data_IF_698574724278
#
_entry.id   IF_698574724278
#
_cell.length_a   1.000
_cell.length_b   1.000
_cell.length_c   1.000
_cell.angle_alpha   90.00
_cell.angle_beta   90.00
_cell.angle_gamma   90.00
#
_symmetry.space_group_name_H-M   'P 1'
#
loop_
_entity.id
_entity.type
_entity.pdbx_description
1 polymer ?
#
# COMPACT_ATOMS: atom_id res chain seq x y z
N UNK A 1 1.99 16.15 0.35
CA UNK A 1 2.42 15.52 0.13
C UNK A 1 1.63 13.78 -1.41
N UNK A 2 -0.10 14.75 -0.81
CA UNK A 2 -0.73 13.92 -2.07
C UNK A 2 -0.83 14.83 -3.48
N UNK A 3 -0.70 16.09 -3.43
CA UNK A 3 -0.24 16.68 -4.55
C UNK A 3 1.00 16.44 -5.61
N UNK A 4 1.90 16.24 -4.86
CA UNK A 4 3.37 16.07 -5.06
C UNK A 4 3.53 14.98 -5.77
N UNK A 5 2.67 13.52 -5.57
CA UNK A 5 2.87 12.38 -6.18
C UNK A 5 2.06 12.41 -7.52
N UNK A 6 0.91 13.02 -7.53
CA UNK A 6 0.12 13.37 -8.50
C UNK A 6 0.74 14.00 -9.71
N UNK A 7 1.66 15.33 -9.52
CA UNK A 7 2.35 15.83 -10.36
C UNK A 7 3.26 15.15 -10.84
N UNK A 8 3.61 14.29 -10.08
CA UNK A 8 5.17 12.96 -10.25
C UNK A 8 4.89 12.33 -11.30
N UNK A 9 3.64 11.47 -11.29
CA UNK A 9 3.21 10.64 -12.04
C UNK A 9 2.66 11.22 -13.25
N UNK A 10 1.90 12.07 -13.23
CA UNK A 10 1.26 12.91 -14.22
C UNK A 10 2.88 13.38 -15.22
N UNK A 11 3.73 13.62 -14.04
CA UNK A 11 5.11 14.12 -14.84
C UNK A 11 5.96 13.32 -15.46
N UNK A 12 5.82 11.66 -15.34
CA UNK A 12 6.47 10.34 -15.85
C UNK A 12 5.76 10.13 -16.80
N UNK A 13 4.55 9.92 -16.54
CA UNK A 13 3.62 9.95 -18.11
C UNK A 13 4.07 11.16 -18.83
N UNK A 14 4.10 12.38 -18.72
CA UNK A 14 4.69 13.52 -19.26
C UNK A 14 6.07 13.77 -19.73
N UNK A 15 7.13 13.12 -18.98
CA UNK A 15 8.21 12.99 -19.59
C UNK A 15 8.38 12.08 -20.01
N UNK A 16 8.12 10.71 -19.93
CA UNK A 16 8.23 9.78 -20.91
C UNK A 16 7.85 10.10 -22.62
N UNK A 17 6.10 10.78 -22.21
CA UNK A 17 5.54 11.06 -23.47
C UNK A 17 6.25 12.22 -24.14
N UNK A 18 6.83 12.98 -23.25
CA UNK A 18 7.74 14.41 -23.66
C UNK A 18 8.96 14.04 -24.57
N UNK A 19 9.49 12.73 -23.59
CA UNK A 19 10.46 11.86 -24.65
C UNK A 19 10.33 11.12 -25.41
N UNK A 20 8.89 10.84 -25.65
CA UNK A 20 8.52 10.06 -26.97
C UNK A 20 7.98 11.48 -27.85
N UNK A 21 7.42 12.55 -28.04
CA UNK A 21 6.82 13.51 -28.46
C UNK A 21 8.96 14.03 -28.91
N UNK A 22 9.26 14.30 -28.03
CA UNK A 22 11.10 14.89 -28.77
C UNK A 22 11.23 13.88 -29.55
N UNK A 23 10.99 12.42 -29.49
CA UNK A 23 11.71 11.61 -30.26
C UNK A 23 11.40 11.65 -32.22
N UNK A 24 9.98 12.04 -31.71
CA UNK A 24 9.49 11.90 -32.76
C UNK A 24 8.72 12.86 -33.38
N UNK A 25 8.67 13.89 -33.45
CA UNK A 25 8.67 15.25 -33.58
C UNK A 25 9.48 16.29 -33.70
N UNK A 26 10.68 16.41 -33.65
CA UNK A 26 11.97 16.94 -34.35
C UNK A 26 11.76 17.30 -35.73
N UNK A 27 12.04 18.71 -36.35
CA UNK A 27 12.19 19.03 -37.39
C UNK A 27 12.66 18.38 -38.07
N UNK A 28 13.29 17.90 -39.64
CA UNK A 28 13.97 17.04 -40.08
C UNK A 28 15.36 17.78 -40.51
N UNK A 29 15.10 18.72 -40.28
CA UNK A 29 16.86 19.93 -40.28
C UNK A 29 17.71 20.04 -38.90
N UNK A 30 17.11 19.61 -37.47
CA UNK A 30 18.19 19.43 -36.56
C UNK A 30 18.70 17.60 -36.17
N UNK A 31 18.34 17.28 -36.86
CA UNK A 31 18.07 15.47 -36.46
C UNK A 31 19.29 15.08 -35.91
N UNK A 32 20.37 15.19 -36.30
CA UNK A 32 21.45 14.42 -36.09
C UNK A 32 21.74 14.65 -34.55
N UNK A 33 22.19 15.16 -33.28
CA UNK A 33 22.42 15.30 -31.93
C UNK A 33 21.38 15.12 -31.13
N UNK A 34 20.04 15.35 -31.36
CA UNK A 34 19.17 15.10 -30.16
C UNK A 34 18.67 14.25 -30.03
N UNK A 35 18.49 13.18 -30.81
CA UNK A 35 18.06 11.65 -30.80
C UNK A 35 18.55 10.86 -29.59
N UNK A 36 19.98 11.26 -29.59
CA UNK A 36 20.98 10.23 -28.60
C UNK A 36 20.09 10.76 -27.10
N UNK A 37 19.93 12.05 -27.34
CA UNK A 37 19.30 12.42 -25.75
C UNK A 37 18.30 12.09 -25.62
N UNK A 38 17.15 11.79 -26.41
CA UNK A 38 15.89 11.52 -26.46
C UNK A 38 15.39 9.85 -25.93
N UNK A 39 16.66 9.35 -27.36
CA UNK A 39 16.49 7.89 -26.50
C UNK A 39 17.29 7.21 -24.99
N UNK A 40 17.85 7.64 -24.95
CA UNK A 40 18.87 8.56 -23.04
C UNK A 40 18.00 8.24 -22.70
N UNK A 41 16.81 9.52 -22.30
CA UNK A 41 15.55 10.07 -21.64
C UNK A 41 14.66 8.50 -21.38
N UNK A 42 14.40 8.36 -22.60
CA UNK A 42 13.42 7.19 -22.68
C UNK A 42 14.01 5.65 -22.31
N UNK A 43 15.03 5.49 -22.00
CA UNK A 43 15.79 4.59 -21.72
C UNK A 43 15.56 4.46 -19.94
N UNK A 44 16.14 5.31 -19.95
CA UNK A 44 16.13 6.13 -18.01
C UNK A 44 15.05 5.96 -17.59
N UNK A 45 14.06 6.58 -18.22
CA UNK A 45 12.88 6.54 -17.44
C UNK A 45 12.25 4.94 -17.42
N UNK A 46 12.36 3.84 -18.67
CA UNK A 46 11.82 2.42 -18.15
C UNK A 46 12.99 2.09 -17.06
N UNK A 47 14.25 2.07 -16.83
CA UNK A 47 15.33 1.61 -16.38
C UNK A 47 14.99 2.69 -14.63
N UNK A 48 14.27 3.27 -14.75
CA UNK A 48 13.90 3.93 -13.34
C UNK A 48 12.36 3.16 -13.14
N UNK A 49 11.56 3.00 -13.65
CA UNK A 49 9.93 2.41 -13.54
C UNK A 49 10.48 0.59 -13.49
N UNK A 50 11.53 0.31 -13.84
CA UNK A 50 11.67 -1.24 -13.79
C UNK A 50 12.37 -1.32 -12.45
N UNK A 51 13.80 -0.70 -12.47
CA UNK A 51 14.10 -0.64 -10.76
C UNK A 51 12.98 -0.31 -9.97
N UNK A 52 12.56 0.43 -9.71
CA UNK A 52 11.12 1.06 -8.74
C UNK A 52 9.70 -0.23 -8.50
N UNK A 53 9.28 -0.78 -9.41
CA UNK A 53 8.50 -2.02 -9.58
C UNK A 53 9.55 -3.24 -8.92
N UNK A 54 10.84 -3.61 -9.25
CA UNK A 54 11.50 -4.71 -8.94
C UNK A 54 12.05 -4.53 -7.42
N UNK A 55 12.19 -3.10 -6.81
CA UNK A 55 12.16 -2.94 -5.53
C UNK A 55 11.00 -3.40 -5.08
N UNK A 56 9.75 -2.87 -5.10
CA UNK A 56 8.24 -2.89 -4.36
C UNK A 56 8.02 -4.29 -4.81
N UNK A 57 8.66 -5.48 -5.58
CA UNK A 57 8.23 -6.58 -5.60
C UNK A 57 9.36 -7.44 -4.38
N UNK A 58 10.26 -6.90 -4.23
CA UNK A 58 11.30 -7.58 -3.61
C UNK A 58 11.16 -7.01 -1.97
N UNK A 59 10.44 -6.17 -1.91
CA UNK A 59 10.14 -5.72 -0.13
C UNK A 59 9.11 -6.57 0.30
N UNK A 60 7.88 -6.89 -0.78
CA UNK A 60 6.59 -7.80 -0.69
C UNK A 60 7.14 -9.23 -0.76
N UNK A 61 8.53 -9.74 -1.03
CA UNK A 61 9.03 -10.86 -0.85
C UNK A 61 9.65 -10.76 0.37
N UNK A 62 10.35 -9.74 0.88
CA UNK A 62 11.21 -9.46 2.16
C UNK A 62 9.69 -10.02 3.52
N UNK A 63 8.33 -8.89 3.15
CA UNK A 63 7.91 -9.04 4.38
C UNK A 63 7.02 -10.09 4.65
N UNK A 64 6.73 -10.61 3.35
CA UNK A 64 5.80 -11.87 3.35
C UNK A 64 6.74 -12.85 4.23
N UNK A 65 8.17 -13.36 3.84
CA UNK A 65 8.99 -14.46 4.05
C UNK A 65 9.54 -14.52 5.59
N UNK A 66 9.60 -12.73 5.92
CA UNK A 66 10.63 -12.93 6.92
C UNK A 66 10.17 -11.78 7.66
N UNK A 67 9.18 -11.46 7.13
CA UNK A 67 8.04 -10.93 9.04
C UNK A 67 6.64 -11.70 9.24
N UNK A 68 6.25 -11.73 8.42
CA UNK A 68 4.89 -12.52 7.96
C UNK A 68 5.02 -13.89 8.78
N UNK A 69 5.70 -14.76 8.09
CA UNK A 69 5.59 -16.04 8.40
C UNK A 69 6.25 -16.37 9.71
N UNK A 70 7.70 -15.56 9.98
CA UNK A 70 8.01 -15.85 11.54
C UNK A 70 6.84 -15.44 12.71
N UNK A 71 6.25 -14.64 12.57
CA UNK A 71 5.51 -13.45 13.24
C UNK A 71 3.68 -14.85 13.40
N UNK A 72 3.77 -15.18 12.35
CA UNK A 72 2.05 -16.15 12.10
C UNK A 72 2.61 -17.33 13.04
N UNK A 73 4.14 -18.00 13.09
CA UNK A 73 4.63 -19.00 13.39
C UNK A 73 4.72 -19.15 15.03
N UNK A 74 4.76 -17.55 15.30
CA UNK A 74 5.19 -17.42 17.09
C UNK A 74 3.94 -17.85 17.69
N UNK A 75 3.32 -16.67 16.77
CA UNK A 75 1.69 -16.77 17.61
C UNK A 75 1.04 -18.08 17.18
N UNK A 76 1.11 -19.33 16.26
CA UNK A 76 0.94 -20.48 16.61
C UNK A 76 1.39 -21.30 17.80
N UNK A 77 2.48 -21.02 18.01
CA UNK A 77 3.37 -21.63 18.97
C UNK A 77 2.96 -21.11 20.64
N UNK A 78 2.87 -20.15 20.53
CA UNK A 78 1.56 -19.37 21.77
C UNK A 78 0.69 -20.03 22.12
N UNK A 79 -0.42 -19.81 21.17
CA UNK A 79 -1.76 -20.74 21.30
C UNK A 79 -1.83 -21.89 20.96
N UNK A 80 -0.87 -23.06 20.62
CA UNK A 80 -0.83 -24.35 20.77
C UNK A 80 -0.11 -25.07 22.06
N UNK A 81 0.83 -24.06 23.10
CA UNK A 81 0.83 -24.22 24.26
C UNK A 81 -0.13 -24.22 24.93
N UNK A 82 -1.33 -22.96 25.03
CA UNK A 82 -2.36 -22.76 25.35
C UNK A 82 -3.77 -23.62 25.42
N UNK A 83 -3.69 -23.59 23.86
CA UNK A 83 -4.70 -25.33 23.33
C UNK A 83 -4.71 -26.63 23.97
N UNK A 84 -3.20 -26.89 24.75
CA UNK A 84 -3.23 -27.88 25.14
C UNK A 84 -3.04 -27.87 26.77
N UNK A 85 -2.87 -26.86 27.44
CA UNK A 85 -3.12 -26.71 28.39
C UNK A 85 -4.40 -26.55 28.84
N UNK A 86 -5.48 -25.94 28.06
CA UNK A 86 -7.20 -25.81 28.00
C UNK A 86 -7.51 -27.11 28.18
N UNK A 87 -7.41 -28.08 26.96
CA UNK A 87 -8.25 -28.88 26.64
C UNK A 87 -7.59 -30.55 26.47
N UNK A 88 -6.05 -30.67 27.14
CA UNK A 88 -5.64 -31.75 27.05
C UNK A 88 -5.25 -32.87 26.15
N UNK A 89 -5.23 -34.05 26.50
CA UNK A 89 -5.78 -34.90 25.58
C UNK A 89 -7.04 -34.88 24.65
N UNK A 90 -7.98 -33.69 24.83
CA UNK A 90 -8.51 -33.55 23.92
C UNK A 90 -8.51 -32.79 23.06
N UNK A 91 -7.35 -32.79 22.07
CA UNK A 91 -6.79 -31.77 21.12
C UNK A 91 -6.89 -32.87 20.02
N UNK A 92 -6.60 -32.44 18.57
CA UNK A 92 -5.96 -32.94 17.29
C UNK A 92 -5.05 -32.09 16.27
N UNK A 93 -4.44 -32.56 16.14
CA UNK A 93 -3.21 -32.15 15.29
C UNK A 93 -3.78 -31.13 13.87
N UNK A 94 -3.69 -30.47 13.62
CA UNK A 94 -3.89 -29.54 12.43
C UNK A 94 -2.83 -30.03 11.42
N UNK A 95 -3.49 -29.76 10.35
CA UNK A 95 -2.13 -29.86 8.88
C UNK A 95 -0.63 -29.34 8.91
N UNK A 96 -0.80 -28.24 9.83
CA UNK A 96 0.59 -27.52 10.18
C UNK A 96 1.17 -28.20 11.31
N UNK A 97 1.19 -28.98 12.31
CA UNK A 97 1.32 -29.45 13.24
C UNK A 97 1.17 -28.79 14.69
N UNK A 98 -0.42 -27.83 14.46
CA UNK A 98 -0.56 -27.76 15.90
C UNK A 98 -1.89 -27.85 16.43
N UNK A 99 -1.94 -28.34 17.75
CA UNK A 99 -3.25 -28.80 18.78
C UNK A 99 -4.41 -27.43 18.68
N UNK A 100 -5.74 -28.34 18.44
CA UNK A 100 -6.66 -27.75 18.48
C UNK A 100 -7.61 -28.39 18.90
N UNK A 101 -8.70 -27.75 20.68
CA UNK A 101 -9.62 -28.76 20.60
C UNK A 101 -10.67 -29.37 19.90
N UNK A 102 -10.87 -30.57 20.37
CA UNK A 102 -12.15 -31.18 19.81
C UNK A 102 -13.43 -30.85 19.45
N UNK A 103 -14.82 -30.72 18.77
CA UNK A 103 -15.71 -30.25 19.08
C UNK A 103 -16.20 -30.87 20.34
N UNK A 104 -17.26 -30.30 21.19
CA UNK A 104 -17.62 -30.71 22.70
C UNK A 104 -16.60 -31.15 23.57
N UNK A 105 -15.20 -31.05 23.39
CA UNK A 105 -13.95 -30.98 24.72
C UNK A 105 -14.62 -29.76 25.81
N UNK A 106 -14.37 -30.38 27.34
CA UNK A 106 -14.70 -29.54 28.32
C UNK A 106 -13.31 -28.83 28.52
N UNK A 107 -13.61 -27.77 28.97
CA UNK A 107 -12.72 -26.31 29.27
C UNK A 107 -11.72 -26.75 30.37
N UNK A 108 -10.77 -26.86 30.59
CA UNK A 108 -10.45 -27.45 31.79
C UNK A 108 -9.52 -26.35 32.45
N UNK A 109 -10.09 -25.28 33.09
CA UNK A 109 -9.34 -24.07 33.67
C UNK A 109 -8.40 -24.32 34.48
N UNK A 110 -8.70 -25.46 35.57
CA UNK A 110 -6.81 -25.96 36.16
C UNK A 110 -5.97 -25.73 35.37
N UNK A 111 -6.26 -26.51 34.10
CA UNK A 111 -5.09 -26.47 32.75
C UNK A 111 -4.32 -25.14 32.81
N UNK A 112 -5.03 -24.25 32.56
CA UNK A 112 -4.89 -22.45 32.15
C UNK A 112 -4.64 -21.65 33.94
N UNK A 113 -4.95 -22.20 34.49
CA UNK A 113 -4.25 -21.60 36.06
C UNK A 113 -3.27 -22.39 36.34
N UNK A 114 -2.81 -23.74 35.87
CA UNK A 114 -0.90 -24.31 35.93
C UNK A 114 -0.45 -23.04 35.28
N UNK A 115 -0.47 -22.45 34.29
CA UNK A 115 0.09 -22.21 32.54
C UNK A 115 0.59 -21.22 33.73
N UNK A 116 2.60 -21.39 33.24
CA UNK A 116 3.49 -20.21 33.98
C UNK A 116 2.53 -18.79 33.31
N UNK A 117 3.41 -17.36 34.12
CA UNK A 117 2.61 -16.14 34.17
C UNK A 117 2.95 -15.71 32.53
N UNK A 118 3.93 -16.01 32.80
CA UNK A 118 4.79 -15.60 31.25
C UNK A 118 4.03 -15.74 30.09
N UNK A 119 3.27 -16.82 29.96
CA UNK A 119 2.80 -17.60 28.68
C UNK A 119 1.19 -17.18 28.70
N UNK A 120 0.81 -16.70 29.85
CA UNK A 120 -0.60 -15.74 30.38
C UNK A 120 -0.58 -14.74 29.82
N UNK A 121 0.48 -13.97 30.25
CA UNK A 121 0.30 -12.54 29.69
C UNK A 121 0.87 -12.70 28.11
N UNK A 122 1.29 -13.25 27.61
CA UNK A 122 1.83 -13.42 26.31
C UNK A 122 0.46 -13.83 25.40
N UNK A 123 -0.78 -14.51 25.77
CA UNK A 123 -1.76 -14.77 25.08
C UNK A 123 -3.02 -13.85 25.10
N UNK A 124 -2.60 -12.69 26.94
CA UNK A 124 -3.56 -12.05 26.41
C UNK A 124 -3.13 -10.92 25.84
N UNK A 125 -2.00 -10.62 25.54
CA UNK A 125 -1.34 -9.57 24.86
C UNK A 125 -1.47 -9.55 23.24
N UNK A 126 -1.84 -10.64 22.90
CA UNK A 126 -2.65 -11.30 21.55
C UNK A 126 -3.65 -10.30 20.97
N UNK A 127 -3.21 -9.59 20.05
CA UNK A 127 -4.14 -8.36 19.90
C UNK A 127 -6.05 -9.02 19.47
N UNK A 128 -5.99 -10.17 19.10
CA UNK A 128 -7.15 -10.58 18.93
C UNK A 128 -7.80 -11.11 20.66
N UNK A 129 -7.51 -10.44 21.49
CA UNK A 129 -8.01 -10.61 22.42
C UNK A 129 -9.28 -9.12 22.66
N UNK A 130 -8.55 -8.14 21.86
CA UNK A 130 -9.12 -6.91 22.03
C UNK A 130 -9.45 -6.33 21.01
N UNK A 131 -10.94 -7.30 20.28
CA UNK A 131 -10.69 -6.90 18.57
C UNK A 131 -11.41 -5.41 18.43
N UNK A 132 -11.65 -4.92 19.32
CA UNK A 132 -12.34 -3.22 18.46
C UNK A 132 -10.65 -2.10 18.49
N UNK A 133 -10.02 -2.57 19.45
CA UNK A 133 -8.97 -1.86 18.83
C UNK A 133 -7.81 -2.29 17.73
N UNK A 134 -7.55 -3.68 17.71
CA UNK A 134 -7.44 -4.28 16.86
C UNK A 134 -7.99 -4.06 15.12
N UNK A 135 -9.32 -4.05 15.40
CA UNK A 135 -9.81 -3.76 13.56
C UNK A 135 -9.88 -2.22 13.87
N UNK A 136 -9.79 -1.03 14.95
CA UNK A 136 -9.87 0.45 14.35
C UNK A 136 -8.44 0.21 13.34
N UNK A 137 -7.06 -0.44 14.36
CA UNK A 137 -5.48 -0.56 13.15
C UNK A 137 -6.30 -1.36 11.80
N UNK A 138 -6.70 -2.19 11.70
CA UNK A 138 -6.65 -2.80 10.65
C UNK A 138 -7.71 -2.02 9.29
N UNK A 139 -8.86 -1.21 10.17
CA UNK A 139 -9.19 -0.18 9.36
C UNK A 139 -8.42 0.80 8.82
N UNK A 140 -8.15 1.48 9.89
CA UNK A 140 -6.85 2.58 9.09
C UNK A 140 -5.98 1.95 8.17
N UNK A 141 -5.64 0.88 8.39
CA UNK A 141 -4.59 0.51 7.28
C UNK A 141 -5.20 0.14 6.13
N UNK A 142 -6.38 -0.48 5.88
CA UNK A 142 -6.93 -0.54 4.91
C UNK A 142 -7.22 0.67 4.18
N UNK A 143 -7.74 1.62 4.57
CA UNK A 143 -8.10 3.22 4.11
C UNK A 143 -7.14 3.69 3.86
N UNK A 144 -5.72 3.54 4.24
CA UNK A 144 -4.59 3.96 4.03
C UNK A 144 -4.39 3.03 2.53
N UNK A 145 -4.71 1.84 1.80
CA UNK A 145 -3.96 0.78 1.06
C UNK A 145 -4.94 1.81 0.04
N UNK A 146 -6.96 1.89 0.38
CA UNK A 146 -7.61 2.05 -0.37
C UNK A 146 -7.53 3.54 -0.80
N UNK A 147 -6.63 4.61 -0.02
CA UNK A 147 -6.56 5.47 -0.48
C UNK A 147 -5.38 5.72 -2.00
N UNK A 148 -4.58 5.01 -1.82
CA UNK A 148 -3.29 4.68 -2.57
C UNK A 148 -4.11 4.12 -4.19
N UNK A 149 -4.87 3.29 -4.07
CA UNK A 149 -5.66 2.15 -4.83
C UNK A 149 -6.97 3.14 -5.53
N UNK A 150 -7.35 4.44 -5.16
CA UNK A 150 -7.88 5.35 -5.53
C UNK A 150 -7.23 6.18 -6.55
N UNK A 151 -6.01 6.34 -5.90
CA UNK A 151 -5.20 7.57 -6.66
C UNK A 151 -4.38 6.61 -8.04
N UNK A 152 -4.57 5.41 -7.75
CA UNK A 152 -3.85 4.96 -8.97
C UNK A 152 -4.75 4.89 -10.34
N UNK A 153 -6.16 4.14 -9.64
CA UNK A 153 -7.25 3.95 -10.18
C UNK A 153 -7.69 5.83 -11.21
N UNK A 154 -7.45 7.03 -10.33
CA UNK A 154 -7.79 8.25 -10.70
C UNK A 154 -6.72 8.54 -12.21
N UNK A 155 -5.22 8.31 -11.97
CA UNK A 155 -4.68 8.07 -12.56
C UNK A 155 -5.06 7.25 -14.23
N UNK A 156 -4.85 6.06 -13.53
CA UNK A 156 -5.50 5.30 -14.93
C UNK A 156 -6.48 5.88 -15.66
N UNK A 157 -7.63 5.92 -15.10
CA UNK A 157 -8.53 6.65 -16.06
C UNK A 157 -8.50 7.82 -16.61
N UNK A 158 -7.60 8.79 -15.85
CA UNK A 158 -7.24 10.27 -16.69
C UNK A 158 -5.97 10.24 -17.49
N UNK A 159 -5.26 8.97 -18.00
CA UNK A 159 -4.54 8.43 -19.06
C UNK A 159 -4.90 7.62 -19.97
N UNK A 160 -5.87 6.84 -19.57
CA UNK A 160 -6.36 5.80 -20.37
C UNK A 160 -7.74 6.15 -21.34
N UNK A 161 -8.46 6.80 -20.53
CA UNK A 161 -9.63 6.85 -20.60
C UNK A 161 -9.77 8.48 -21.26
N UNK A 162 -9.37 9.68 -20.99
CA UNK A 162 -9.64 10.82 -21.04
C UNK A 162 -8.63 11.74 -22.16
N UNK A 163 -7.63 10.73 -22.19
CA UNK A 163 -6.77 11.41 -23.52
C UNK A 163 -7.54 10.36 -24.66
N UNK A 164 -7.95 11.44 -25.79
CA UNK A 164 -8.28 10.58 -26.97
C UNK A 164 -7.23 9.97 -27.74
N UNK A 165 -7.45 8.97 -28.99
CA UNK A 165 -7.04 7.94 -29.05
C UNK A 165 -6.27 8.46 -30.72
N UNK A 166 -5.30 8.38 -31.01
CA UNK A 166 -4.51 8.78 -32.24
C UNK A 166 -3.98 7.72 -33.13
N UNK A 167 -4.22 7.64 -34.14
CA UNK A 167 -4.01 6.35 -35.51
C UNK A 167 -2.53 6.87 -35.57
N UNK A 168 -2.10 8.09 -35.69
CA UNK A 168 -0.53 8.22 -36.33
C UNK A 168 0.07 9.15 -35.70
N UNK A 169 1.37 8.80 -35.22
CA UNK A 169 2.49 9.57 -34.26
C UNK A 169 2.69 10.96 -34.60
N UNK A 170 2.40 11.51 -36.09
CA UNK A 170 2.97 13.06 -36.41
C UNK A 170 1.41 14.03 -35.97
N UNK A 171 0.25 13.50 -35.92
CA UNK A 171 -0.50 14.02 -35.00
C UNK A 171 -0.25 14.50 -33.27
N UNK A 172 0.32 13.93 -32.79
CA UNK A 172 0.30 13.41 -31.56
C UNK A 172 0.67 15.09 -31.08
N UNK A 173 1.60 15.08 -31.75
CA UNK A 173 2.11 17.25 -31.65
C UNK A 173 1.35 18.08 -32.23
N UNK A 174 0.85 19.11 -31.84
CA UNK A 174 0.44 19.78 -32.79
C UNK A 174 0.69 21.13 -31.49
N UNK A 175 1.63 21.83 -32.09
CA UNK A 175 1.68 23.69 -31.32
C UNK A 175 2.27 23.44 -30.09
N UNK A 176 3.06 22.51 -29.49
CA UNK A 176 3.19 22.16 -27.99
C UNK A 176 2.26 21.44 -27.34
N UNK A 177 1.18 20.94 -27.65
CA UNK A 177 -0.15 20.37 -26.58
C UNK A 177 -0.18 19.10 -27.49
N UNK A 178 -0.31 18.03 -26.31
CA UNK A 178 -0.28 16.31 -26.12
C UNK A 178 -1.66 16.58 -26.81
N UNK A 179 -1.92 16.34 -28.09
CA UNK A 179 -3.24 16.47 -28.61
C UNK A 179 -4.28 14.85 -28.28
N UNK A 180 -3.11 13.83 -28.28
CA UNK A 180 -4.07 12.01 -28.12
C UNK A 180 -2.52 11.60 -27.67
N UNK A 181 -2.99 10.04 -27.58
CA UNK A 181 -1.99 8.96 -27.09
C UNK A 181 -2.20 7.71 -28.23
N UNK A 182 -1.44 7.05 -28.51
CA UNK A 182 -1.65 6.01 -29.42
C UNK A 182 -2.20 4.53 -28.65
N UNK A 183 -3.00 3.77 -29.82
CA UNK A 183 -3.84 2.36 -28.64
C UNK A 183 -2.93 1.21 -28.02
N UNK A 184 -2.24 1.24 -28.80
CA UNK A 184 -0.48 0.37 -28.24
C UNK A 184 -0.11 0.90 -27.00
N UNK A 185 0.54 2.57 -26.98
CA UNK A 185 0.77 2.60 -25.73
C UNK A 185 0.09 3.07 -24.81
N UNK A 186 -1.31 3.41 -25.10
CA UNK A 186 -1.65 2.88 -23.78
C UNK A 186 -2.49 1.75 -23.10
N UNK A 187 -2.35 0.53 -23.98
CA UNK A 187 -2.30 -0.68 -23.32
C UNK A 187 -1.05 -1.17 -23.19
N UNK A 188 -0.05 -0.79 -23.22
CA UNK A 188 1.23 -1.06 -22.82
C UNK A 188 1.50 -0.25 -21.17
N UNK A 189 1.37 1.02 -21.24
CA UNK A 189 1.19 1.96 -19.99
C UNK A 189 0.13 1.09 -18.99
N UNK A 190 -0.73 1.21 -19.62
CA UNK A 190 -2.13 0.17 -18.77
C UNK A 190 -1.68 -1.29 -18.00
N UNK A 191 -1.03 -2.25 -18.70
CA UNK A 191 -0.63 -3.57 -18.23
C UNK A 191 0.27 -3.75 -17.60
N UNK A 192 1.64 -2.55 -17.98
CA UNK A 192 2.88 -2.76 -17.41
C UNK A 192 3.22 -1.67 -16.11
N UNK A 193 2.62 -0.74 -16.21
CA UNK A 193 2.38 0.36 -15.33
C UNK A 193 1.15 0.35 -13.89
N UNK A 194 0.24 0.12 -14.66
CA UNK A 194 -0.65 0.80 -13.79
C UNK A 194 -1.14 -0.74 -13.25
N UNK A 195 -1.47 -1.98 -13.95
CA UNK A 195 -1.76 -3.08 -13.69
C UNK A 195 -1.09 -3.50 -12.34
N UNK A 196 0.54 -3.57 -12.20
CA UNK A 196 1.61 -4.08 -11.49
C UNK A 196 1.25 -3.02 -10.13
N UNK A 197 1.40 -1.94 -10.30
CA UNK A 197 0.98 -0.98 -9.08
C UNK A 197 -0.44 -1.42 -8.24
N UNK A 198 -1.51 -1.49 -9.01
CA UNK A 198 -2.99 -1.88 -8.41
C UNK A 198 -2.44 -3.46 -7.51
N UNK A 199 -1.97 -3.93 -8.07
CA UNK A 199 -2.20 -5.42 -7.95
C UNK A 199 -0.54 -5.72 -6.70
N UNK A 200 0.01 -4.93 -6.46
CA UNK A 200 1.17 -4.85 -5.20
C UNK A 200 0.63 -4.07 -4.30
N UNK A 201 -0.26 -3.02 -4.37
CA UNK A 201 -0.92 -2.25 -2.97
C UNK A 201 -2.48 -3.33 -2.56
N UNK A 202 -3.14 -4.37 -3.47
CA UNK A 202 -3.74 -4.90 -3.21
C UNK A 202 -3.08 -6.55 -2.15
N UNK A 203 -2.14 -6.49 -3.16
CA UNK A 203 -1.53 -7.73 -2.39
C UNK A 203 -0.66 -7.06 -1.31
N UNK A 204 -0.39 -6.09 -0.75
CA UNK A 204 -0.19 -5.44 0.46
C UNK A 204 -0.88 -5.48 1.31
N UNK A 205 -2.11 -4.84 1.09
CA UNK A 205 -3.04 -4.81 2.30
C UNK A 205 -3.43 -5.97 2.76
N UNK A 206 -3.73 -6.73 2.17
CA UNK A 206 -3.66 -8.43 2.17
C UNK A 206 -2.66 -9.44 2.73
N UNK A 207 -1.51 -9.20 3.16
CA UNK A 207 -0.08 -9.23 3.71
C UNK A 207 0.07 -8.50 5.22
N UNK A 208 -0.03 -6.88 4.77
CA UNK A 208 -0.65 -5.95 5.75
C UNK A 208 -1.18 -6.68 7.27
N UNK A 209 -2.58 -7.13 6.75
CA UNK A 209 -3.42 -7.42 7.63
C UNK A 209 -3.52 -8.61 8.47
N UNK A 210 -2.33 -9.76 7.80
CA UNK A 210 -1.95 -10.58 7.90
C UNK A 210 -0.75 -10.81 9.11
N UNK A 211 0.11 -9.95 8.17
CA UNK A 211 1.02 -9.56 9.05
C UNK A 211 1.15 -9.04 10.79
N UNK A 212 -0.34 -7.75 10.63
CA UNK A 212 -0.80 -7.08 11.87
C UNK A 212 -1.72 -7.94 12.98
N UNK A 213 -2.33 -9.08 12.16
CA UNK A 213 -2.92 -9.80 13.24
C UNK A 213 -2.39 -10.92 13.91
N UNK A 214 -1.23 -11.33 14.11
CA UNK A 214 -0.04 -12.19 14.23
C UNK A 214 0.93 -11.65 14.91
N UNK A 215 0.43 -9.96 15.19
CA UNK A 215 1.57 -9.62 16.34
C UNK A 215 1.48 -10.19 17.57
N UNK A 216 2.23 -10.29 18.52
CA UNK A 216 2.38 -10.84 19.83
C UNK A 216 1.86 -9.29 21.25
N UNK A 217 2.32 -8.55 20.79
CA UNK A 217 1.80 -7.40 21.80
C UNK A 217 1.11 -6.56 20.87
N UNK A 218 0.42 -5.76 21.18
CA UNK A 218 -0.45 -4.74 21.25
C UNK A 218 0.48 -3.16 20.65
N UNK A 219 1.57 -3.33 21.92
CA UNK A 219 2.89 -2.31 20.82
C UNK A 219 3.24 -2.84 19.61
N UNK A 220 3.47 -3.59 19.38
CA UNK A 220 4.17 -4.24 18.23
C UNK A 220 3.15 -4.00 17.16
N UNK A 221 2.45 -4.12 17.50
CA UNK A 221 0.61 -3.89 16.51
C UNK A 221 0.97 -2.54 15.83
N UNK A 222 0.98 -1.58 16.95
CA UNK A 222 1.01 0.17 16.23
C UNK A 222 2.84 0.05 15.73
N UNK A 223 3.31 -0.30 15.83
CA UNK A 223 4.80 0.00 15.60
C UNK A 223 4.87 -0.63 14.18
N UNK A 224 4.21 -1.70 13.94
CA UNK A 224 4.34 -2.76 12.23
C UNK A 224 3.08 -2.39 11.76
N UNK A 225 2.38 -1.22 11.93
CA UNK A 225 1.33 -0.60 11.30
C UNK A 225 2.19 0.84 10.47
N UNK A 226 3.12 1.57 11.26
CA UNK A 226 3.40 2.41 10.86
C UNK A 226 4.74 2.07 10.26
N UNK A 227 5.30 0.54 10.13
CA UNK A 227 6.41 0.16 8.95
C UNK A 227 5.72 -0.20 7.67
N UNK A 228 4.25 -0.17 7.86
CA UNK A 228 3.97 -1.13 7.07
C UNK A 228 3.34 0.13 6.39
N UNK A 229 3.07 1.49 6.69
CA UNK A 229 2.85 3.00 5.91
C UNK A 229 3.84 3.03 5.17
N UNK A 230 5.10 3.10 6.10
CA UNK A 230 6.66 3.51 5.19
C UNK A 230 6.94 2.30 4.27
N UNK A 231 6.71 1.75 4.23
CA UNK A 231 6.36 0.67 2.83
C UNK A 231 5.82 1.04 1.75
N UNK A 232 4.28 1.69 1.94
CA UNK A 232 3.32 1.80 0.85
C UNK A 232 4.41 3.72 0.25
N UNK A 233 4.77 4.40 1.08
CA UNK A 233 4.89 5.36 0.35
C UNK A 233 6.33 5.30 -0.17
N UNK A 234 7.43 4.25 0.19
CA UNK A 234 8.82 4.35 -0.33
C UNK A 234 8.77 3.98 -1.82
N UNK A 235 8.05 4.12 -3.02
CA UNK A 235 8.23 4.01 -4.57
C UNK A 235 8.50 5.43 -4.84
N UNK A 236 7.02 5.73 -4.08
CA UNK A 236 7.20 7.45 -4.33
C UNK A 236 8.48 8.24 -3.99
N UNK A 237 9.15 7.83 -3.19
CA UNK A 237 10.18 8.61 -2.59
C UNK A 237 11.28 8.36 -3.56
N UNK A 238 11.88 7.10 -3.76
CA UNK A 238 12.48 6.59 -4.79
C UNK A 238 12.68 7.42 -5.84
N UNK A 239 11.21 7.13 -6.94
CA UNK A 239 10.79 8.10 -7.52
C UNK A 239 11.14 9.05 -7.89
N UNK A 240 10.59 10.10 -6.38
CA UNK A 240 11.17 11.57 -6.71
C UNK A 240 12.46 11.76 -6.40
N UNK A 241 13.62 10.91 -5.45
CA UNK A 241 14.91 11.60 -5.86
C UNK A 241 15.73 10.77 -6.76
N UNK A 242 15.44 10.04 -7.78
CA UNK A 242 15.78 9.28 -8.53
C UNK A 242 15.35 10.32 -10.04
N UNK A 243 14.37 10.68 -10.23
CA UNK A 243 13.92 11.66 -11.11
C UNK A 243 14.87 12.84 -11.16
N UNK A 244 15.86 13.03 -11.60
CA UNK A 244 16.72 14.56 -11.62
C UNK A 244 15.68 15.73 -12.12
N UNK A 245 15.74 16.45 -11.36
CA UNK A 245 14.93 18.04 -11.43
C UNK A 245 15.13 18.43 -12.52
N UNK A 246 15.08 18.30 -14.01
CA UNK A 246 15.41 18.65 -14.88
C UNK A 246 14.07 19.22 -15.10
N UNK A 247 13.24 19.06 -14.64
CA UNK A 247 12.01 19.93 -14.85
C UNK A 247 11.76 21.41 -13.67
N UNK A 248 12.94 21.59 -12.87
CA UNK A 248 12.52 22.68 -11.68
C UNK A 248 12.81 24.48 -12.52
N UNK A 249 12.95 24.18 -13.89
CA UNK A 249 13.50 25.16 -14.55
C UNK A 249 12.12 25.66 -15.17
N UNK A 250 11.22 25.11 -15.17
CA UNK A 250 10.37 25.08 -16.02
C UNK A 250 9.06 25.12 -14.37
N UNK A 251 8.82 24.92 -13.63
CA UNK A 251 8.07 24.33 -12.29
C UNK A 251 8.15 25.84 -11.62
N UNK A 252 9.72 26.05 -11.56
CA UNK A 252 9.88 27.65 -10.25
C UNK A 252 8.87 28.80 -10.14
N UNK A 253 8.08 28.99 -11.05
CA UNK A 253 7.04 29.92 -11.67
C UNK A 253 5.81 29.59 -10.75
N UNK A 254 5.73 28.52 -10.73
CA UNK A 254 4.11 28.30 -9.67
C UNK A 254 4.24 28.01 -8.29
N UNK A 255 5.01 27.43 -7.63
CA UNK A 255 5.31 26.40 -6.53
C UNK A 255 5.27 27.68 -5.22
N UNK A 256 5.21 29.29 -5.41
CA UNK A 256 5.61 30.05 -4.35
C UNK A 256 4.20 30.20 -3.51
N UNK A 257 2.81 30.38 -3.99
CA UNK A 257 1.86 30.73 -3.74
C UNK A 257 1.25 29.35 -2.85
N UNK A 258 1.47 27.97 -3.28
CA UNK A 258 0.55 26.81 -2.92
C UNK A 258 1.12 26.39 -1.48
N UNK A 259 2.40 26.52 -1.24
CA UNK A 259 2.92 26.57 -0.04
C UNK A 259 2.42 26.82 1.27
N UNK A 260 1.51 28.15 1.42
CA UNK A 260 1.36 28.92 2.66
C UNK A 260 -0.42 27.97 3.08
N UNK A 261 -1.04 27.49 2.13
CA UNK A 261 -2.14 26.48 2.27
C UNK A 261 -3.05 25.64 2.71
N UNK A 262 -1.73 24.36 2.81
CA UNK A 262 -2.36 23.25 2.65
C UNK A 262 -1.75 21.77 4.02
N UNK A 263 -0.89 22.90 4.94
CA UNK A 263 -0.31 21.88 6.39
C UNK A 263 -1.27 21.20 6.72
N UNK A 264 -2.11 21.71 7.20
CA UNK A 264 -3.23 21.78 8.67
C UNK A 264 -4.35 20.98 8.32
N UNK A 265 -4.66 21.13 6.86
CA UNK A 265 -6.35 19.83 6.32
C UNK A 265 -6.72 18.97 6.44
N UNK A 266 -5.54 18.37 5.83
CA UNK A 266 -5.44 16.62 5.76
C UNK A 266 -5.44 16.29 7.12
N UNK A 267 -4.86 16.30 8.19
CA UNK A 267 -5.03 15.87 9.71
C UNK A 267 -6.31 16.53 10.13
N UNK A 268 -7.08 17.22 9.85
CA UNK A 268 -8.10 17.31 9.82
C UNK A 268 -9.36 17.25 9.17
N UNK A 269 -9.28 16.28 8.40
CA UNK A 269 -10.02 15.84 7.02
C UNK A 269 -9.99 14.63 7.35
N UNK A 270 -8.98 13.52 8.16
CA UNK A 270 -8.87 12.58 8.72
C UNK A 270 -9.33 12.46 10.06
N UNK A 271 -9.14 13.40 10.52
CA UNK A 271 -9.98 13.57 12.43
C UNK A 271 -11.40 13.75 11.51
N UNK A 272 -11.99 14.19 11.12
CA UNK A 272 -13.38 14.82 10.42
C UNK A 272 -13.82 13.36 10.01
N UNK A 273 -13.54 12.33 9.24
CA UNK A 273 -14.11 10.74 9.03
C UNK A 273 -13.59 10.24 10.47
N UNK A 274 -12.28 10.76 11.10
CA UNK A 274 -12.44 9.90 12.42
C UNK A 274 -13.64 10.01 13.53
N UNK A 275 -13.70 11.63 13.51
CA UNK A 275 -15.51 11.45 14.24
C UNK A 275 -17.00 11.16 13.79
N UNK A 276 -16.44 11.03 12.37
CA UNK A 276 -18.00 10.29 11.97
C UNK A 276 -17.77 8.75 12.44
N UNK A 277 -16.69 8.22 12.22
CA UNK A 277 -16.63 7.16 12.42
C UNK A 277 -16.94 6.55 14.03
N UNK A 278 -16.18 7.44 15.08
CA UNK A 278 -16.76 7.48 16.32
C UNK A 278 -17.75 7.69 16.47
N UNK A 279 -18.78 8.67 15.68
CA UNK A 279 -20.16 9.00 16.04
C UNK A 279 -20.97 7.63 15.86
N UNK A 280 -20.68 6.92 14.60
CA UNK A 280 -21.05 5.48 13.83
C UNK A 280 -20.75 4.29 15.16
N UNK A 281 -19.82 4.12 15.77
CA UNK A 281 -19.50 3.03 17.26
C UNK A 281 -20.16 3.68 18.21
N UNK A 282 -19.96 5.04 18.37
CA UNK A 282 -20.96 5.71 19.66
C UNK A 282 -22.05 5.22 19.27
N UNK A 283 -22.74 4.94 18.60
CA UNK A 283 -24.23 4.59 18.12
C UNK A 283 -24.63 3.47 18.12
N UNK A 284 -23.25 2.14 17.70
CA UNK A 284 -23.50 1.08 17.48
C UNK A 284 -23.22 0.43 19.40
N UNK A 285 -22.64 1.39 20.10
CA UNK A 285 -22.07 1.08 21.46
C UNK A 285 -23.87 1.05 22.36
N UNK A 286 -24.86 1.48 21.87
CA UNK A 286 -26.27 0.93 22.09
C UNK A 286 -27.01 -0.39 21.84
N UNK A 287 -25.84 -1.24 21.70
CA UNK A 287 -26.84 -2.73 22.27
C UNK A 287 -26.22 -3.73 22.63
N UNK A 288 -27.16 -4.50 23.91
CA UNK A 288 -27.01 -4.29 25.08
C UNK A 288 -26.19 -5.55 25.67
N UNK A 289 -25.51 -5.49 26.89
CA UNK A 289 -24.89 -5.93 27.96
C UNK A 289 -25.19 -7.45 28.03
N UNK A 290 -25.39 -7.97 26.92
CA UNK A 290 -25.68 -9.71 27.11
C UNK A 290 -24.55 -10.71 26.65
N UNK A 291 -23.24 -10.44 27.34
CA UNK A 291 -22.28 -11.68 27.40
C UNK A 291 -21.43 -11.42 28.42
N UNK A 292 -21.84 -10.79 29.99
CA UNK A 292 -20.91 -11.00 30.68
C UNK A 292 -21.52 -12.41 31.93
N UNK A 293 -22.04 -12.93 31.04
CA UNK A 293 -22.42 -14.43 32.15
C UNK A 293 -22.23 -15.53 31.33
N UNK A 294 -21.22 -15.84 31.10
CA UNK A 294 -20.79 -17.39 30.65
C UNK A 294 -19.56 -17.60 31.18
#
# INVERSE_FOLDING_TARGET
MLASAHNVMALLIAEVTQAWTRAFGVNPQQRGKDRWLTVASIIYAIVLVTAVIAMQVFLLQSVSTKLCNPAVREVREIYDKFQTAIYGENTYITVNGFHRGKDAAEVNMEGFRALAQDTKVAICSVPLSQPYFTYTILLIWTMTCLAEIRRAVRLLYATLISIPTVTYVEEVLEETTIKGMTRGMKFFIGIFCFLPRIAATMLLNFLGCRWLLSTVSLQDLFLNSLALEFMVVLPELLYNTFATDRGEAAQGANSIEELNGFGFHTVSGICQQFNAVTRLTQATILVPRQFEEL
#
